data_IF_425193007373
#
_entry.id   IF_425193007373
#
_cell.length_a   1.000
_cell.length_b   1.000
_cell.length_c   1.000
_cell.angle_alpha   90.00
_cell.angle_beta   90.00
_cell.angle_gamma   90.00
#
_symmetry.space_group_name_H-M   'P 1'
#
loop_
_entity.id
_entity.type
_entity.pdbx_description
1 polymer ?
#
# COMPACT_ATOMS: atom_id res chain seq x y z
N UNK A 1 -12.19 -7.49 16.59
CA UNK A 1 -12.05 -6.68 15.94
C UNK A 1 -14.03 -5.82 16.08
N UNK A 2 -14.07 -4.42 16.43
CA UNK A 2 -15.74 -4.50 16.85
C UNK A 2 -16.13 -3.76 16.06
N UNK A 3 -17.72 -3.44 15.83
CA UNK A 3 -18.44 -2.62 15.14
C UNK A 3 -19.12 -1.81 15.63
N UNK A 4 -19.13 -0.50 15.33
CA UNK A 4 -20.08 0.43 16.28
C UNK A 4 -21.43 -0.14 16.11
N UNK A 5 -22.20 -0.18 16.92
CA UNK A 5 -23.78 -0.38 16.63
C UNK A 5 -24.74 0.78 16.13
N UNK A 6 -24.50 1.70 16.39
CA UNK A 6 -24.97 2.91 15.63
C UNK A 6 -24.91 3.03 14.21
N UNK A 7 -23.78 2.86 13.76
CA UNK A 7 -23.43 3.08 12.34
C UNK A 7 -22.77 2.28 11.54
N UNK A 8 -22.12 0.95 12.06
CA UNK A 8 -21.45 -0.07 11.91
C UNK A 8 -19.91 0.40 11.51
N UNK A 9 -19.71 1.25 11.73
CA UNK A 9 -18.08 1.76 11.23
C UNK A 9 -17.33 1.01 12.46
N UNK A 10 -15.84 0.28 12.15
CA UNK A 10 -15.00 -0.44 12.56
C UNK A 10 -14.70 0.38 14.24
N UNK A 11 -14.88 -0.07 14.94
CA UNK A 11 -14.41 0.96 15.94
C UNK A 11 -12.70 1.17 16.72
N UNK A 12 -12.39 2.51 16.54
CA UNK A 12 -10.71 2.13 16.39
C UNK A 12 -10.41 2.44 18.09
N UNK A 13 -9.34 1.39 18.71
CA UNK A 13 -8.97 1.67 20.27
C UNK A 13 -7.83 2.91 20.71
N UNK A 14 -8.40 3.33 21.54
CA UNK A 14 -7.62 4.32 21.95
C UNK A 14 -7.17 4.48 23.70
N UNK A 15 -6.10 4.61 23.69
CA UNK A 15 -5.88 5.18 25.33
C UNK A 15 -6.05 6.23 25.74
N UNK A 16 -7.38 6.11 27.16
CA UNK A 16 -7.30 7.16 27.83
C UNK A 16 -7.00 6.56 29.47
N UNK A 17 -5.95 7.14 29.85
CA UNK A 17 -5.60 7.64 31.53
C UNK A 17 -5.82 5.80 32.11
N UNK A 18 -5.05 5.30 31.14
CA UNK A 18 -4.56 4.10 31.55
C UNK A 18 -5.20 3.32 31.06
N UNK A 19 -6.31 2.83 30.12
CA UNK A 19 -7.43 2.07 29.99
C UNK A 19 -7.54 2.07 28.54
N UNK A 20 -7.90 1.24 27.58
CA UNK A 20 -8.01 1.26 26.27
C UNK A 20 -9.47 1.15 26.05
N UNK A 21 -9.99 1.94 25.41
CA UNK A 21 -11.61 2.22 25.40
C UNK A 21 -11.43 2.20 23.49
N UNK A 22 -12.79 1.49 23.18
CA UNK A 22 -12.80 1.80 21.73
C UNK A 22 -13.94 3.08 21.17
N UNK A 23 -13.42 3.52 20.27
CA UNK A 23 -14.17 4.76 20.36
C UNK A 23 -14.56 4.92 18.64
N UNK A 24 -15.92 5.44 18.28
CA UNK A 24 -16.09 5.53 16.71
C UNK A 24 -15.95 6.48 16.33
N UNK A 25 -15.21 6.47 15.22
CA UNK A 25 -14.62 8.06 14.59
C UNK A 25 -15.54 8.86 14.16
N UNK A 26 -17.10 8.31 13.53
CA UNK A 26 -17.81 8.69 12.79
C UNK A 26 -19.22 9.53 13.87
N UNK A 27 -19.66 8.71 14.71
CA UNK A 27 -20.63 8.96 15.91
C UNK A 27 -20.49 9.35 17.28
N UNK A 28 -18.57 9.06 17.48
CA UNK A 28 -18.07 9.35 19.04
C UNK A 28 -18.81 7.94 20.07
N UNK A 29 -19.50 7.34 19.75
CA UNK A 29 -19.78 6.28 20.37
C UNK A 29 -18.29 5.46 20.98
N UNK A 30 -18.09 5.44 22.36
CA UNK A 30 -17.38 4.92 23.33
C UNK A 30 -17.60 4.11 24.58
N UNK A 31 -16.73 2.82 24.30
CA UNK A 31 -16.80 1.82 25.28
C UNK A 31 -15.69 1.10 25.38
N UNK A 32 -15.46 0.69 26.52
CA UNK A 32 -14.22 0.70 27.63
C UNK A 32 -14.21 -0.76 27.14
N UNK A 33 -13.21 -1.18 27.29
CA UNK A 33 -12.84 -2.76 27.18
C UNK A 33 -12.33 -3.26 28.57
N UNK A 34 -13.04 -4.24 29.32
CA UNK A 34 -12.86 -4.95 30.18
C UNK A 34 -11.57 -6.44 29.67
N UNK A 35 -11.15 -6.79 31.12
CA UNK A 35 -10.19 -7.51 30.42
C UNK A 35 -10.68 -8.89 29.54
N UNK A 36 -11.76 -9.08 29.88
CA UNK A 36 -12.14 -10.66 29.63
C UNK A 36 -12.16 -10.10 27.92
N UNK A 37 -12.30 -8.90 27.30
CA UNK A 37 -12.84 -8.71 26.26
C UNK A 37 -11.38 -8.14 25.50
N UNK A 38 -10.56 -8.09 26.11
CA UNK A 38 -9.24 -7.55 25.51
C UNK A 38 -8.23 -9.10 24.92
N UNK A 39 -8.36 -10.34 25.45
CA UNK A 39 -8.10 -11.62 25.08
C UNK A 39 -8.50 -11.96 23.70
N UNK A 40 -9.77 -11.63 23.27
CA UNK A 40 -10.81 -11.66 22.07
C UNK A 40 -10.55 -10.39 21.03
N UNK A 41 -9.92 -9.74 21.54
CA UNK A 41 -9.41 -8.67 20.22
C UNK A 41 -7.86 -9.32 19.81
N UNK A 42 -7.15 -9.58 20.24
CA UNK A 42 -5.92 -10.23 20.24
C UNK A 42 -5.59 -11.32 18.86
N UNK A 43 -5.70 -10.92 17.71
CA UNK A 43 -5.52 -12.06 17.04
C UNK A 43 -3.97 -11.85 16.47
N UNK A 44 -3.03 -12.62 17.56
CA UNK A 44 -1.52 -12.85 17.10
C UNK A 44 -1.56 -13.93 16.05
N UNK A 45 -1.04 -13.91 14.50
CA UNK A 45 -1.00 -14.73 13.86
C UNK A 45 1.12 -14.48 13.74
N UNK A 46 1.50 -15.74 14.37
CA UNK A 46 2.77 -15.97 14.22
C UNK A 46 3.41 -16.02 12.50
N UNK A 47 4.09 -15.13 12.06
CA UNK A 47 4.11 -15.11 10.52
C UNK A 47 6.16 -15.85 10.40
N UNK A 48 5.50 -17.07 10.41
CA UNK A 48 6.41 -18.05 9.98
C UNK A 48 7.34 -17.17 8.87
N UNK A 49 8.60 -17.59 9.12
CA UNK A 49 9.80 -17.21 8.40
C UNK A 49 9.85 -17.35 6.74
N UNK A 50 9.26 -18.38 6.19
CA UNK A 50 8.24 -18.86 5.06
C UNK A 50 7.38 -18.05 4.39
N UNK A 51 6.62 -17.35 4.98
CA UNK A 51 5.53 -16.04 4.55
C UNK A 51 6.22 -14.72 4.50
N UNK A 52 7.49 -14.77 4.49
CA UNK A 52 7.92 -13.04 4.23
C UNK A 52 8.11 -13.65 2.78
N UNK A 53 7.30 -13.13 1.88
CA UNK A 53 6.60 -12.71 0.35
C UNK A 53 7.92 -11.74 0.38
N UNK A 54 8.77 -12.03 -0.46
CA UNK A 54 9.89 -10.66 -0.44
C UNK A 54 9.23 -9.57 -1.28
N UNK A 55 8.96 -8.10 -0.50
CA UNK A 55 8.95 -7.07 -1.41
C UNK A 55 10.20 -7.37 -2.60
N UNK A 56 9.68 -7.11 -4.21
CA UNK A 56 10.70 -6.97 -4.68
C UNK A 56 11.08 -5.55 -5.17
N UNK A 57 12.21 -4.69 -4.87
CA UNK A 57 11.93 -3.42 -4.84
C UNK A 57 13.21 -3.21 -6.03
N UNK A 58 12.20 -2.50 -7.06
CA UNK A 58 13.20 -2.72 -8.23
C UNK A 58 13.72 -1.21 -8.36
N UNK A 59 15.34 -1.19 -8.50
CA UNK A 59 15.57 0.00 -8.40
C UNK A 59 15.77 0.56 -10.35
N UNK A 60 14.77 1.63 -10.02
CA UNK A 60 14.99 2.52 -11.33
C UNK A 60 16.50 3.09 -11.24
N UNK A 61 17.26 2.48 -12.05
CA UNK A 61 18.68 2.62 -12.54
C UNK A 61 18.36 3.70 -13.26
N UNK A 62 18.44 5.05 -13.51
CA UNK A 62 18.60 5.90 -14.72
C UNK A 62 20.00 5.72 -14.98
N UNK A 63 20.02 5.15 -16.32
CA UNK A 63 21.37 5.54 -17.13
C UNK A 63 21.16 7.23 -17.62
N UNK A 64 22.54 7.37 -17.19
CA UNK A 64 22.62 8.53 -18.06
C UNK A 64 23.18 8.41 -19.30
N UNK A 65 22.22 8.90 -20.25
CA UNK A 65 22.72 8.97 -22.02
C UNK A 65 23.28 10.44 -22.53
N UNK A 66 24.48 10.32 -23.26
CA UNK A 66 25.04 11.55 -23.46
C UNK A 66 24.45 11.48 -24.44
N UNK A 67 24.16 13.10 -25.09
CA UNK A 67 23.59 13.94 -25.74
C UNK A 67 23.82 13.47 -27.16
N UNK A 68 24.79 12.86 -27.33
CA UNK A 68 25.40 12.57 -28.98
C UNK A 68 24.39 11.38 -28.93
N UNK A 69 24.34 9.95 -28.08
CA UNK A 69 23.38 8.98 -28.19
C UNK A 69 22.40 9.21 -28.20
N UNK A 70 21.69 10.16 -27.31
CA UNK A 70 20.31 10.50 -27.62
C UNK A 70 19.94 11.05 -28.97
N UNK A 71 20.56 11.59 -29.26
CA UNK A 71 20.89 12.30 -31.13
C UNK A 71 20.46 10.92 -31.79
N UNK A 72 21.46 9.99 -31.75
CA UNK A 72 21.45 9.05 -32.45
C UNK A 72 20.23 7.89 -32.72
N UNK A 73 19.92 7.40 -31.22
CA UNK A 73 18.33 6.58 -30.83
C UNK A 73 17.63 7.32 -31.51
N UNK A 74 17.53 8.87 -31.75
CA UNK A 74 16.46 9.60 -31.99
C UNK A 74 16.36 9.30 -33.30
N UNK A 75 17.51 9.53 -34.33
CA UNK A 75 17.50 9.29 -35.75
C UNK A 75 16.66 7.89 -36.12
N UNK A 76 17.57 6.93 -35.37
CA UNK A 76 17.26 5.57 -35.86
C UNK A 76 15.74 5.10 -35.82
N UNK A 77 14.99 5.87 -34.61
CA UNK A 77 13.86 6.08 -34.47
C UNK A 77 12.99 6.75 -35.61
N UNK A 78 12.89 7.72 -36.09
CA UNK A 78 12.46 8.33 -37.10
C UNK A 78 12.40 7.53 -38.28
N UNK A 79 13.82 6.65 -38.55
CA UNK A 79 14.05 6.05 -39.47
C UNK A 79 12.44 4.67 -39.78
N UNK A 80 13.04 3.88 -38.60
CA UNK A 80 12.07 2.71 -38.39
C UNK A 80 10.71 3.39 -38.66
N UNK A 81 10.10 4.63 -38.39
CA UNK A 81 8.85 4.82 -38.40
C UNK A 81 8.65 5.17 -39.71
N UNK A 82 9.53 5.89 -40.16
CA UNK A 82 9.19 6.19 -41.72
C UNK A 82 9.37 4.96 -42.75
N UNK A 83 10.21 3.65 -42.16
CA UNK A 83 9.78 2.59 -42.76
C UNK A 83 8.31 1.87 -42.70
N UNK A 84 8.11 1.95 -41.39
CA UNK A 84 6.93 1.71 -40.66
C UNK A 84 5.44 2.22 -41.89
N UNK A 85 5.51 3.43 -41.87
CA UNK A 85 5.06 3.93 -43.15
C UNK A 85 5.20 3.31 -43.68
N UNK A 86 5.80 2.96 -44.60
CA UNK A 86 6.35 2.78 -46.27
C UNK A 86 5.74 1.70 -46.19
N UNK A 87 5.88 0.47 -45.19
CA UNK A 87 5.60 -0.78 -45.09
C UNK A 87 3.93 -1.02 -45.21
N UNK A 88 3.21 -0.08 -44.72
CA UNK A 88 1.90 0.23 -44.08
C UNK A 88 0.72 0.45 -45.19
N UNK A 89 1.44 1.14 -46.80
CA UNK A 89 1.13 1.86 -47.88
C UNK A 89 0.91 0.35 -48.71
#
# INVERSE_FOLDING_TARGET
MRFCPRDGTLMIPQKKDGITVLKCPKCGYEVKLTEKTKEAYRQRSEVSEERKRGVMVAEERKIEYDQEEVEELRRQLLENLQEAERESD
#
